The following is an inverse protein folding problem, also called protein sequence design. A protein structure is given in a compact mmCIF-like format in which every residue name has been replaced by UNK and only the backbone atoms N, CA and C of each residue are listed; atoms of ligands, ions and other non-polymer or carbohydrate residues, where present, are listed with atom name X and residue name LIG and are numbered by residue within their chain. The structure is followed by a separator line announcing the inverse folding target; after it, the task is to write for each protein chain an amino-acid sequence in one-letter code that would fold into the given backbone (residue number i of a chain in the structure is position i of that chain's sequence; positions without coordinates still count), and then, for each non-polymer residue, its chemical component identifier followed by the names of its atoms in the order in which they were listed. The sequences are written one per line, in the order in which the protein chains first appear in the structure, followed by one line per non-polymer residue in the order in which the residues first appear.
data_IF_585583147804
#
_entry.id   IF_585583147804
#
_cell.length_a   1.000
_cell.length_b   1.000
_cell.length_c   1.000
_cell.angle_alpha   90.00
_cell.angle_beta   90.00
_cell.angle_gamma   90.00
#
_symmetry.space_group_name_H-M   'P 1'
#
loop_
_entity.id
_entity.type
_entity.pdbx_description
1 polymer ?
#
# COMPACT_ATOMS: atom_id res chain seq x y z
N UNK A 1 47.17 -3.06 24.52
CA UNK A 1 47.15 -1.68 23.71
C UNK A 1 45.91 -1.78 23.32
N UNK A 2 45.36 -0.99 23.88
CA UNK A 2 43.97 -0.23 23.83
C UNK A 2 43.92 0.93 22.70
N UNK A 3 43.73 0.58 21.10
CA UNK A 3 43.81 2.01 20.40
C UNK A 3 42.51 2.73 20.35
N UNK A 4 42.33 3.81 21.40
CA UNK A 4 41.58 4.68 21.74
C UNK A 4 41.45 5.18 20.42
N UNK A 5 39.90 5.13 19.39
CA UNK A 5 39.58 6.10 18.32
C UNK A 5 39.74 7.44 18.26
N UNK A 6 41.00 8.19 17.50
CA UNK A 6 40.78 9.79 17.56
C UNK A 6 39.16 9.87 17.38
N UNK A 7 38.83 11.47 17.66
CA UNK A 7 37.08 11.51 17.94
C UNK A 7 36.97 11.90 16.66
N UNK A 8 37.64 12.60 15.56
CA UNK A 8 37.42 12.77 14.10
C UNK A 8 36.99 11.06 13.39
N UNK A 9 37.15 9.85 13.47
CA UNK A 9 36.62 8.94 13.25
C UNK A 9 35.88 8.07 14.23
N UNK A 10 35.21 9.09 15.12
CA UNK A 10 34.18 8.54 15.96
C UNK A 10 32.78 9.48 15.16
N UNK A 11 33.25 10.33 14.94
CA UNK A 11 32.20 11.97 14.21
C UNK A 11 32.05 10.83 12.44
N UNK A 12 32.93 10.37 12.23
CA UNK A 12 32.69 10.32 10.47
C UNK A 12 31.59 8.39 10.67
N UNK A 13 31.94 7.83 11.53
CA UNK A 13 30.93 6.79 12.31
C UNK A 13 29.75 7.02 12.78
N UNK A 14 29.46 8.30 13.11
CA UNK A 14 28.06 8.49 13.97
C UNK A 14 27.89 8.96 12.16
N UNK A 15 28.10 9.94 11.00
CA UNK A 15 27.86 10.34 9.93
C UNK A 15 27.41 9.44 9.21
N UNK A 16 28.32 8.25 9.04
CA UNK A 16 28.09 6.94 8.19
C UNK A 16 26.79 6.70 8.72
N UNK A 17 26.69 6.41 9.74
CA UNK A 17 25.64 5.19 10.90
C UNK A 17 24.15 6.25 10.20
N UNK A 18 24.24 6.98 10.72
CA UNK A 18 23.08 8.54 10.27
C UNK A 18 22.55 8.55 8.43
N UNK A 19 23.70 8.35 7.53
CA UNK A 19 23.41 8.23 6.55
C UNK A 19 22.90 7.00 5.61
N UNK A 20 23.09 5.66 6.91
CA UNK A 20 22.56 4.36 6.33
C UNK A 20 21.12 4.65 7.06
N UNK A 21 20.77 5.37 8.41
CA UNK A 21 19.12 5.57 8.68
C UNK A 21 17.99 6.14 7.72
N UNK A 22 19.15 6.92 7.11
CA UNK A 22 17.96 7.23 5.86
C UNK A 22 17.78 6.61 4.31
N UNK A 23 18.83 6.03 4.43
CA UNK A 23 19.42 4.82 3.39
C UNK A 23 18.48 3.96 2.94
N UNK A 24 17.06 3.82 3.17
CA UNK A 24 15.97 3.02 2.51
C UNK A 24 15.28 4.09 1.76
N UNK A 25 15.46 5.35 1.22
CA UNK A 25 14.34 5.56 -0.15
C UNK A 25 15.28 5.90 -1.59
N UNK A 26 15.61 4.33 -1.87
CA UNK A 26 16.01 4.29 -2.92
C UNK A 26 14.90 3.18 -3.46
N UNK A 27 14.34 3.19 -3.39
CA UNK A 27 13.27 2.61 -4.69
C UNK A 27 12.38 3.46 -5.18
N UNK A 28 12.68 4.07 -6.48
CA UNK A 28 12.08 4.67 -7.61
C UNK A 28 10.21 5.39 -7.26
N UNK A 29 10.35 6.50 -8.29
CA UNK A 29 9.14 7.00 -7.94
C UNK A 29 8.53 6.87 -8.94
N UNK A 30 7.96 5.36 -8.95
CA UNK A 30 7.38 4.55 -9.94
C UNK A 30 5.95 4.06 -9.13
N UNK A 31 5.98 3.54 -7.81
CA UNK A 31 4.88 3.55 -7.24
C UNK A 31 4.51 2.71 -5.44
N UNK A 32 4.35 4.78 -5.14
CA UNK A 32 3.89 4.72 -3.73
C UNK A 32 2.63 3.70 -3.54
N UNK A 33 2.69 3.04 -2.50
CA UNK A 33 1.67 1.77 -2.68
C UNK A 33 0.57 2.81 -1.44
N UNK A 34 -0.45 2.87 -1.61
CA UNK A 34 -1.26 2.88 -0.21
C UNK A 34 -1.23 2.24 0.77
N UNK A 35 -0.64 2.72 2.21
CA UNK A 35 -0.42 1.98 3.27
C UNK A 35 -1.61 2.24 4.13
N UNK A 36 -2.07 2.96 4.46
CA UNK A 36 -3.66 3.72 4.75
C UNK A 36 -4.48 3.57 4.19
N UNK A 37 -5.80 4.15 4.80
CA UNK A 37 -6.95 4.49 4.35
C UNK A 37 -6.85 5.63 3.55
N UNK A 38 -6.63 6.45 4.00
CA UNK A 38 -6.43 8.08 3.94
C UNK A 38 -5.68 8.15 2.46
N UNK A 39 -4.74 7.85 2.33
CA UNK A 39 -3.49 7.61 1.26
C UNK A 39 -4.95 7.03 -0.07
N UNK A 40 -6.00 6.38 0.02
CA UNK A 40 -6.42 5.75 -0.65
C UNK A 40 -7.55 6.57 -1.53
N UNK A 41 -7.60 7.80 -0.81
CA UNK A 41 -8.28 8.73 -1.86
C UNK A 41 -7.55 9.67 -2.71
N UNK A 42 -5.96 9.32 -3.02
CA UNK A 42 -5.23 9.62 -3.92
C UNK A 42 -4.63 8.99 -5.12
N UNK A 43 -5.43 7.50 -4.89
CA UNK A 43 -5.11 6.71 -5.92
C UNK A 43 -5.77 7.02 -7.21
N UNK A 44 -5.22 6.64 -8.37
CA UNK A 44 -6.20 7.21 -9.19
C UNK A 44 -6.59 5.85 -9.93
N UNK A 45 -6.14 4.32 -9.79
CA UNK A 45 -6.34 3.23 -9.84
C UNK A 45 -6.74 2.03 -9.09
N UNK A 46 -7.57 1.76 -8.56
CA UNK A 46 -8.04 0.66 -7.59
C UNK A 46 -8.73 -0.50 -8.16
N UNK A 47 -8.10 -1.79 -7.20
CA UNK A 47 -7.95 -2.81 -7.98
C UNK A 47 -8.44 -3.46 -6.87
N UNK A 48 -10.19 -3.99 -7.06
CA UNK A 48 -11.19 -5.02 -5.92
C UNK A 48 -10.42 -6.17 -6.28
N UNK A 49 -10.18 -6.94 -5.24
CA UNK A 49 -10.19 -8.39 -4.85
C UNK A 49 -11.24 -8.94 -3.95
N UNK A 50 -12.08 -9.91 -4.34
CA UNK A 50 -13.44 -10.36 -3.87
C UNK A 50 -12.66 -11.45 -3.77
N UNK A 51 -12.81 -12.22 -2.49
CA UNK A 51 -13.50 -13.17 -1.75
C UNK A 51 -14.32 -14.20 -2.71
N UNK A 52 -14.24 -15.12 -2.81
CA UNK A 52 -15.43 -16.37 -3.48
C UNK A 52 -16.62 -16.26 -1.79
N UNK A 53 -15.93 -16.20 -0.90
CA UNK A 53 -17.36 -15.84 0.40
C UNK A 53 -18.16 -14.76 -0.11
N UNK A 54 -17.29 -13.85 -0.67
CA UNK A 54 -18.32 -12.66 -0.70
C UNK A 54 -19.08 -12.92 -1.67
N UNK A 55 -19.03 -13.66 -2.66
CA UNK A 55 -20.41 -13.08 -4.03
C UNK A 55 -20.52 -14.40 -4.14
N UNK A 56 -20.74 -15.71 -3.62
CA UNK A 56 -21.42 -16.85 -3.23
C UNK A 56 -21.89 -17.32 -1.95
N UNK A 57 -23.08 -17.56 -2.82
CA UNK A 57 -24.86 -17.82 -1.63
C UNK A 57 -24.12 -18.47 -0.08
N UNK A 58 -24.63 -18.61 1.63
CA UNK A 58 -24.50 -19.32 2.05
C UNK A 58 -24.41 -20.65 2.19
N UNK A 59 -25.10 -21.14 0.84
CA UNK A 59 -25.87 -22.71 1.33
C UNK A 59 -24.35 -22.95 0.15
N UNK A 60 -23.88 -22.12 -0.36
CA UNK A 60 -22.64 -22.28 -1.61
C UNK A 60 -23.22 -22.89 -3.30
N UNK A 61 -24.67 -22.43 -3.13
CA UNK A 61 -25.26 -23.10 -4.66
C UNK A 61 -25.29 -22.07 -5.88
N UNK A 62 -24.61 -21.06 -5.63
CA UNK A 62 -24.07 -20.18 -6.94
C UNK A 62 -24.00 -18.59 -6.30
N UNK A 63 -23.88 -17.72 -7.19
CA UNK A 63 -23.66 -16.65 -7.18
C UNK A 63 -24.56 -15.99 -6.20
N UNK A 64 -24.59 -14.68 -4.80
CA UNK A 64 -25.42 -14.05 -4.17
C UNK A 64 -25.51 -12.66 -4.81
N UNK A 65 -26.36 -12.80 -6.10
CA UNK A 65 -26.51 -11.77 -6.95
C UNK A 65 -27.34 -10.64 -6.16
N UNK A 66 -28.10 -10.30 -4.87
CA UNK A 66 -28.13 -8.64 -4.11
C UNK A 66 -27.01 -8.26 -3.71
N UNK A 67 -25.79 -9.34 -3.36
CA UNK A 67 -24.70 -9.10 -2.71
C UNK A 67 -23.60 -8.76 -3.98
N UNK A 68 -23.50 -9.44 -4.96
CA UNK A 68 -23.28 -9.07 -6.21
C UNK A 68 -23.81 -7.34 -6.89
N UNK A 69 -24.79 -7.49 -6.57
CA UNK A 69 -25.16 -5.88 -7.46
C UNK A 69 -25.15 -4.92 -6.82
N UNK A 70 -25.08 -5.26 -5.31
CA UNK A 70 -24.73 -3.73 -4.12
C UNK A 70 -23.06 -3.52 -4.36
N UNK A 71 -22.30 -4.53 -4.61
CA UNK A 71 -21.04 -4.45 -4.78
C UNK A 71 -20.55 -3.46 -6.14
N UNK A 72 -21.54 -3.89 -7.63
CA UNK A 72 -21.46 -3.53 -8.40
C UNK A 72 -22.04 -1.61 -8.69
N UNK A 73 -22.56 -1.43 -7.78
CA UNK A 73 -23.38 0.02 -7.64
C UNK A 73 -22.60 0.42 -7.05
N UNK A 74 -21.97 0.41 -5.62
CA UNK A 74 -20.74 0.64 -5.26
C UNK A 74 -19.46 1.00 -6.35
N UNK A 75 -19.22 0.14 -7.16
CA UNK A 75 -18.68 0.60 -8.10
C UNK A 75 -18.79 1.23 -9.26
N UNK A 76 -19.71 1.35 -9.32
CA UNK A 76 -20.35 2.53 -10.32
C UNK A 76 -20.19 3.90 -9.46
N UNK A 77 -20.51 4.14 -8.36
CA UNK A 77 -20.59 5.39 -8.01
C UNK A 77 -18.96 6.11 -7.74
N UNK A 78 -18.06 5.04 -7.66
CA UNK A 78 -16.60 5.39 -7.47
C UNK A 78 -16.15 5.85 -9.12
N UNK A 79 -16.59 4.71 -10.08
CA UNK A 79 -16.09 5.47 -11.66
C UNK A 79 -16.99 6.73 -11.74
N UNK A 80 -17.88 7.07 -11.23
CA UNK A 80 -18.31 8.72 -11.42
C UNK A 80 -17.51 9.70 -10.96
N UNK A 81 -17.16 9.06 -9.33
CA UNK A 81 -15.70 9.74 -9.11
C UNK A 81 -14.68 9.99 -9.46
N UNK A 82 -14.33 9.63 -10.92
CA UNK A 82 -12.97 9.59 -11.82
C UNK A 82 -12.13 8.45 -11.12
N UNK A 83 -12.73 7.27 -10.45
CA UNK A 83 -11.72 6.57 -10.20
C UNK A 83 -11.77 5.73 -11.34
N UNK A 84 -10.42 4.97 -11.44
CA UNK A 84 -10.41 3.50 -12.86
C UNK A 84 -10.17 2.64 -11.72
N UNK A 85 -11.44 1.63 -12.12
CA UNK A 85 -11.65 0.07 -11.31
C UNK A 85 -11.26 -1.07 -12.42
N UNK A 86 -10.64 -1.72 -11.78
CA UNK A 86 -10.51 -3.18 -12.21
C UNK A 86 -10.77 -4.22 -11.08
#
# INVERSE_FOLDING_TARGET
MSTSLKPTQLTSIIQRNNQMKNGYHMSTALNKLARTRVELNNAKKIIIKLGSAVVTKPDRSGLALGRLAAIVEQIAELCQQNYEMM
#
